data_IF_083220880008
#
_entry.id   IF_083220880008
#
_cell.length_a   1.000
_cell.length_b   1.000
_cell.length_c   1.000
_cell.angle_alpha   90.00
_cell.angle_beta   90.00
_cell.angle_gamma   90.00
#
_symmetry.space_group_name_H-M   'P 1'
#
loop_
_entity.id
_entity.type
_entity.pdbx_description
1 polymer ?
#
# COMPACT_ATOMS: atom_id res chain seq x y z
N UNK A 1 4.70 27.47 9.38
CA UNK A 1 4.26 26.30 9.87
C UNK A 1 3.76 25.95 9.11
N UNK A 2 3.55 24.69 8.26
CA UNK A 2 2.86 23.78 7.94
C UNK A 2 1.50 23.97 7.19
N UNK A 3 0.48 24.25 7.15
CA UNK A 3 -0.92 23.55 7.03
C UNK A 3 -1.29 22.05 6.40
N UNK A 4 -0.96 20.95 7.28
CA UNK A 4 -1.53 19.75 7.28
C UNK A 4 -2.78 20.02 6.21
N UNK A 5 -2.56 19.17 5.35
CA UNK A 5 -4.35 19.36 4.00
C UNK A 5 -4.81 18.24 4.99
N UNK A 6 -5.52 17.97 5.42
CA UNK A 6 -6.92 17.18 5.78
C UNK A 6 -7.04 16.60 4.66
N UNK A 7 -6.55 15.45 5.07
CA UNK A 7 -6.70 14.37 3.65
C UNK A 7 -8.19 13.71 4.08
N UNK A 8 -9.48 14.26 3.78
CA UNK A 8 -10.90 14.25 3.75
C UNK A 8 -11.35 12.41 3.74
N UNK A 9 -10.94 11.91 2.70
CA UNK A 9 -11.21 10.41 2.74
C UNK A 9 -9.44 9.72 2.27
N UNK A 10 -9.37 8.74 2.52
CA UNK A 10 -8.31 7.56 2.53
C UNK A 10 -7.77 7.53 1.04
N UNK A 11 -7.23 7.62 0.49
CA UNK A 11 -6.77 7.73 -1.11
C UNK A 11 -6.43 6.06 -1.12
N UNK A 12 -7.30 5.50 -2.09
CA UNK A 12 -7.21 4.09 -2.52
C UNK A 12 -5.68 3.77 -3.63
N UNK A 13 -4.90 2.73 -3.23
CA UNK A 13 -3.72 2.65 -4.13
C UNK A 13 -3.83 0.73 -4.10
N UNK A 14 -3.12 0.71 -5.79
CA UNK A 14 -2.48 -0.48 -5.79
C UNK A 14 -1.29 -1.14 -5.88
N UNK A 15 -1.25 -1.89 -5.10
CA UNK A 15 0.44 -2.48 -5.30
C UNK A 15 0.65 -3.17 -6.55
N UNK A 16 1.50 -2.93 -7.61
CA UNK A 16 1.90 -4.21 -8.81
C UNK A 16 3.52 -4.64 -8.05
N UNK A 17 3.03 -6.32 -7.72
CA UNK A 17 4.84 -6.90 -7.45
C UNK A 17 4.65 -6.85 -6.00
N UNK A 18 3.84 -7.76 -5.68
CA UNK A 18 4.23 -8.10 -4.61
C UNK A 18 4.81 -9.37 -3.93
N UNK A 19 6.28 -8.84 -4.01
CA UNK A 19 7.23 -9.87 -4.00
C UNK A 19 8.29 -9.38 -2.45
N UNK A 20 9.31 -10.22 -2.08
CA UNK A 20 10.05 -9.89 -0.93
C UNK A 20 10.35 -8.63 -0.64
N UNK A 21 10.34 -7.86 -1.51
CA UNK A 21 11.50 -6.58 -1.66
C UNK A 21 10.27 -5.74 -0.90
N UNK A 22 9.12 -5.93 -1.81
CA UNK A 22 7.63 -5.21 -1.23
C UNK A 22 7.46 -5.53 0.31
N UNK A 23 7.19 -6.96 0.56
CA UNK A 23 6.86 -7.53 1.56
C UNK A 23 7.46 -6.94 2.92
N UNK A 24 9.23 -6.43 2.87
CA UNK A 24 9.95 -6.65 4.18
C UNK A 24 9.97 -4.84 3.94
N UNK A 25 10.09 -4.14 2.50
CA UNK A 25 10.42 -2.99 2.42
C UNK A 25 9.09 -1.59 2.44
N UNK A 26 8.74 -1.58 1.32
CA UNK A 26 7.69 -0.59 0.53
C UNK A 26 6.32 -0.87 1.55
N UNK A 27 5.96 -2.27 1.47
CA UNK A 27 4.86 -2.33 2.00
C UNK A 27 4.13 -1.79 3.71
N UNK A 28 5.47 -2.17 4.15
CA UNK A 28 5.28 -2.07 5.76
C UNK A 28 5.67 -0.21 5.89
N UNK A 29 6.38 0.22 4.90
CA UNK A 29 6.32 2.10 4.94
C UNK A 29 5.08 2.21 4.57
N UNK A 30 4.12 2.04 3.69
CA UNK A 30 2.98 2.73 3.19
C UNK A 30 1.99 2.75 4.12
N UNK A 31 1.74 1.47 5.07
CA UNK A 31 1.00 1.54 6.31
C UNK A 31 1.14 2.36 7.42
N UNK A 32 2.56 3.01 7.21
CA UNK A 32 3.01 4.46 7.70
C UNK A 32 2.10 5.38 7.30
N UNK A 33 1.82 5.76 6.25
CA UNK A 33 2.09 6.99 5.61
C UNK A 33 0.36 7.36 6.05
N UNK A 34 -0.09 8.67 6.57
CA UNK A 34 -1.20 8.76 6.67
C UNK A 34 -2.47 9.33 5.20
N UNK A 35 -3.68 8.70 5.30
CA UNK A 35 -4.20 8.95 4.23
C UNK A 35 -3.75 7.64 2.80
N UNK A 36 -2.77 6.99 3.36
CA UNK A 36 -2.67 5.32 2.48
C UNK A 36 -3.79 4.64 2.91
N UNK A 37 -4.61 3.98 1.86
CA UNK A 37 -5.19 3.10 1.67
C UNK A 37 -5.35 1.56 1.03
N UNK A 38 -4.61 0.61 1.08
CA UNK A 38 -3.76 -0.32 0.29
C UNK A 38 -5.69 -1.26 -0.16
N UNK A 39 -5.75 -0.45 -1.64
CA UNK A 39 -7.49 -1.58 -1.76
C UNK A 39 -6.66 -2.63 -3.41
N UNK A 40 -6.01 -2.60 -3.76
CA UNK A 40 -5.71 -3.67 -4.45
C UNK A 40 -4.53 -4.15 -4.31
N UNK A 41 -4.06 -5.50 -4.43
CA UNK A 41 -2.81 -5.90 -5.30
C UNK A 41 -2.92 -6.48 -6.35
N UNK A 42 -1.39 -6.94 -7.07
CA UNK A 42 -1.18 -7.73 -7.74
C UNK A 42 -0.24 -8.61 -7.85
N UNK A 43 -0.17 -9.61 -7.80
CA UNK A 43 1.19 -10.96 -8.05
C UNK A 43 1.12 -11.71 -9.35
N UNK A 44 1.96 -12.09 -9.72
CA UNK A 44 1.61 -13.59 -11.11
C UNK A 44 0.88 -14.68 -10.59
N UNK A 45 1.45 -15.05 -9.50
CA UNK A 45 0.92 -16.18 -9.02
C UNK A 45 -0.58 -15.47 -7.98
N UNK A 46 -1.41 -15.88 -8.30
CA UNK A 46 -2.47 -15.00 -7.68
C UNK A 46 -3.05 -16.27 -5.82
N UNK A 47 -2.59 -17.36 -5.88
CA UNK A 47 -2.42 -17.84 -4.50
C UNK A 47 -1.45 -16.75 -3.66
N UNK A 48 -0.34 -16.67 -4.44
CA UNK A 48 0.84 -15.53 -3.62
C UNK A 48 0.37 -14.40 -3.53
N UNK A 49 -0.72 -14.01 -4.57
CA UNK A 49 -1.40 -12.53 -4.33
C UNK A 49 -2.23 -12.20 -3.04
N UNK A 50 -3.27 -13.54 -2.86
CA UNK A 50 -4.23 -13.38 -1.61
C UNK A 50 -3.91 -13.67 -0.40
N UNK A 51 -2.15 -14.36 -0.17
CA UNK A 51 -1.52 -14.55 1.22
C UNK A 51 -0.98 -13.11 0.98
N UNK A 52 -1.23 -11.97 0.38
CA UNK A 52 -0.43 -10.75 0.68
C UNK A 52 -1.83 -9.95 1.45
#
# INVERSE_FOLDING_TARGET
MQRKKEIQYPIRWGLIGCGAVTELKSGPAYHKTDGFKLAAVMRRNLALAQDY
#
